data_IF_796772439460
#
_entry.id   IF_796772439460
#
_cell.length_a   1.000
_cell.length_b   1.000
_cell.length_c   1.000
_cell.angle_alpha   90.00
_cell.angle_beta   90.00
_cell.angle_gamma   90.00
#
_symmetry.space_group_name_H-M   'P 1'
#
loop_
_entity.id
_entity.type
_entity.pdbx_description
1 polymer ?
#
# COMPACT_ATOMS: atom_id res chain seq x y z
N UNK A 1 44.57 35.99 -1.71
CA UNK A 1 44.81 35.10 -3.02
C UNK A 1 42.66 34.30 -3.41
N UNK A 2 42.52 35.01 -4.65
CA UNK A 2 41.02 34.99 -5.01
C UNK A 2 40.28 33.48 -4.98
N UNK A 3 41.43 32.34 -5.53
CA UNK A 3 41.07 31.05 -5.03
C UNK A 3 41.96 30.68 -3.86
N UNK A 4 40.96 29.27 -3.42
CA UNK A 4 41.74 29.24 -2.00
C UNK A 4 41.71 27.31 -2.59
N UNK A 5 43.45 26.86 -2.14
CA UNK A 5 43.70 25.82 -2.40
C UNK A 5 42.55 24.40 -1.23
N UNK A 6 42.65 24.97 -0.48
CA UNK A 6 41.58 24.23 0.97
C UNK A 6 40.17 24.17 0.26
N UNK A 7 39.60 24.90 -0.63
CA UNK A 7 38.29 24.88 -1.06
C UNK A 7 37.95 23.34 -1.82
N UNK A 8 36.98 22.82 -1.30
CA UNK A 8 37.28 21.94 -2.18
C UNK A 8 35.98 21.83 -2.88
N UNK A 9 35.50 22.92 -3.39
CA UNK A 9 34.40 23.25 -4.50
C UNK A 9 34.95 24.17 -5.76
N UNK A 10 36.59 24.38 -5.77
CA UNK A 10 37.23 24.69 -6.17
C UNK A 10 37.61 24.10 -7.70
N UNK A 11 37.42 22.95 -7.67
CA UNK A 11 37.19 21.90 -9.24
C UNK A 11 38.87 21.86 -9.55
N UNK A 12 39.89 22.31 -8.96
CA UNK A 12 41.17 22.21 -9.57
C UNK A 12 41.87 20.73 -9.13
N UNK A 13 42.30 20.09 -9.42
CA UNK A 13 43.60 19.04 -8.77
C UNK A 13 44.75 19.28 -8.61
N UNK A 14 45.27 19.89 -8.96
CA UNK A 14 47.12 20.67 -8.75
C UNK A 14 46.94 22.34 -8.71
N UNK A 15 47.85 22.45 -7.28
CA UNK A 15 48.17 23.68 -7.00
C UNK A 15 48.95 24.51 -7.59
N UNK A 16 49.78 23.40 -8.29
CA UNK A 16 50.29 24.52 -9.22
C UNK A 16 49.51 25.08 -10.26
N UNK A 17 48.50 25.09 -11.16
CA UNK A 17 47.49 25.19 -11.66
C UNK A 17 46.82 26.68 -10.78
N UNK A 18 46.10 26.34 -10.06
CA UNK A 18 45.86 27.08 -9.22
C UNK A 18 46.20 28.39 -8.89
N UNK A 19 47.59 28.15 -8.62
CA UNK A 19 48.69 29.35 -8.07
C UNK A 19 48.88 30.19 -9.38
N UNK A 20 49.39 29.31 -10.33
CA UNK A 20 49.19 30.42 -11.98
C UNK A 20 48.00 30.97 -12.39
N UNK A 21 46.78 30.38 -11.99
CA UNK A 21 45.66 31.17 -12.52
C UNK A 21 45.24 32.51 -11.56
N UNK A 22 45.36 31.98 -10.13
CA UNK A 22 45.41 33.21 -9.48
C UNK A 22 46.57 34.29 -9.62
N UNK A 23 47.99 33.88 -10.27
CA UNK A 23 48.91 34.84 -10.45
C UNK A 23 47.86 35.50 -11.71
N UNK A 24 47.50 35.23 -12.78
CA UNK A 24 46.89 35.74 -14.01
C UNK A 24 45.85 36.54 -13.12
N UNK A 25 44.99 36.17 -12.98
CA UNK A 25 43.54 36.78 -12.39
C UNK A 25 44.35 38.20 -11.90
N UNK A 26 45.55 37.70 -10.62
CA UNK A 26 45.89 39.15 -10.22
C UNK A 26 46.37 40.30 -10.79
N UNK A 27 46.85 39.92 -12.12
CA UNK A 27 47.54 41.04 -12.88
C UNK A 27 46.54 42.59 -12.95
N UNK A 28 45.54 42.53 -12.46
CA UNK A 28 44.38 43.14 -12.47
C UNK A 28 43.12 43.14 -11.57
N UNK A 29 43.04 44.11 -10.87
CA UNK A 29 42.17 44.38 -9.27
C UNK A 29 40.97 43.38 -9.93
N UNK A 30 40.12 44.01 -11.16
CA UNK A 30 39.24 43.51 -11.30
C UNK A 30 38.96 42.01 -11.29
N UNK A 31 39.97 41.18 -11.87
CA UNK A 31 39.76 39.61 -11.94
C UNK A 31 39.61 38.96 -10.72
N UNK A 32 40.46 39.02 -9.75
CA UNK A 32 39.68 38.77 -8.38
C UNK A 32 38.09 39.07 -7.85
N UNK A 33 37.45 40.28 -8.19
CA UNK A 33 36.47 40.94 -7.92
C UNK A 33 35.51 40.61 -8.78
N UNK A 34 36.09 39.89 -10.00
CA UNK A 34 34.93 39.59 -10.94
C UNK A 34 34.96 37.79 -10.38
N UNK A 35 35.60 36.86 -10.26
CA UNK A 35 35.63 35.64 -9.45
C UNK A 35 34.39 35.85 -7.87
N UNK A 36 34.79 36.58 -6.89
CA UNK A 36 34.48 36.95 -6.07
C UNK A 36 32.85 37.09 -5.83
N UNK A 37 32.27 38.34 -7.07
CA UNK A 37 31.47 38.59 -7.15
C UNK A 37 30.32 37.46 -7.98
N UNK A 38 31.09 36.68 -8.75
CA UNK A 38 30.33 35.84 -9.62
C UNK A 38 30.24 34.37 -8.89
N UNK A 39 30.76 34.44 -7.74
CA UNK A 39 30.69 32.44 -6.86
C UNK A 39 29.47 31.95 -7.13
N UNK A 40 28.30 32.88 -6.65
CA UNK A 40 27.21 32.30 -6.54
C UNK A 40 25.91 32.75 -7.43
N UNK A 41 26.75 33.14 -8.85
CA UNK A 41 25.79 32.76 -10.27
C UNK A 41 25.33 31.72 -10.71
N UNK A 42 24.24 31.64 -11.41
CA UNK A 42 24.59 30.20 -12.35
C UNK A 42 25.78 30.95 -14.11
N UNK A 43 26.10 29.65 -14.19
CA UNK A 43 27.19 29.48 -15.65
C UNK A 43 26.63 30.55 -16.67
N UNK A 44 25.38 30.65 -16.71
CA UNK A 44 24.66 31.39 -17.66
C UNK A 44 24.96 32.96 -17.97
N UNK A 45 24.75 33.76 -16.48
CA UNK A 45 24.94 34.92 -15.95
C UNK A 45 26.32 35.07 -15.92
N UNK A 46 26.91 34.25 -15.62
CA UNK A 46 28.99 34.29 -15.49
C UNK A 46 29.63 34.98 -17.49
N UNK A 47 28.61 34.04 -17.74
CA UNK A 47 29.15 34.02 -19.68
C UNK A 47 28.49 35.16 -19.78
N UNK A 48 27.07 35.88 -19.50
CA UNK A 48 26.69 37.19 -20.18
C UNK A 48 27.17 38.35 -19.36
N UNK A 49 27.85 38.47 -18.00
CA UNK A 49 28.73 39.17 -17.93
C UNK A 49 29.95 39.52 -18.07
N UNK A 50 30.67 38.44 -18.56
CA UNK A 50 32.34 38.44 -19.35
C UNK A 50 31.66 39.10 -20.57
N UNK A 51 30.97 38.59 -21.43
CA UNK A 51 30.99 39.21 -23.14
C UNK A 51 30.40 40.45 -22.60
N UNK A 52 29.62 40.80 -21.48
CA UNK A 52 29.72 42.37 -21.28
C UNK A 52 30.63 43.27 -21.23
N UNK A 53 31.97 42.70 -20.73
CA UNK A 53 33.40 43.37 -19.88
C UNK A 53 34.05 43.12 -21.75
N UNK A 54 34.08 42.07 -22.29
CA UNK A 54 34.86 41.73 -23.41
C UNK A 54 34.40 42.76 -24.62
N UNK A 55 33.12 43.30 -24.38
CA UNK A 55 32.60 44.13 -25.57
C UNK A 55 32.96 45.51 -25.00
N UNK A 56 33.23 46.27 -23.43
CA UNK A 56 32.94 46.98 -23.07
C UNK A 56 34.63 47.86 -24.16
N UNK A 57 34.39 48.82 -24.82
CA UNK A 57 35.82 49.15 -25.33
C UNK A 57 36.57 50.16 -24.51
N UNK A 58 35.90 50.67 -23.00
CA UNK A 58 36.67 51.18 -22.49
C UNK A 58 37.67 50.61 -21.28
N UNK A 59 37.31 49.45 -21.17
CA UNK A 59 38.49 48.33 -20.45
C UNK A 59 39.47 48.28 -20.91
N UNK A 60 40.71 48.21 -20.27
CA UNK A 60 41.92 48.51 -20.94
C UNK A 60 42.02 46.71 -21.05
N UNK A 61 42.97 45.78 -21.61
CA UNK A 61 42.97 44.42 -22.51
C UNK A 61 43.37 44.11 -21.03
N UNK A 62 44.28 44.20 -20.02
CA UNK A 62 44.72 43.85 -18.72
C UNK A 62 43.41 43.06 -18.31
N UNK A 63 42.25 44.14 -17.72
CA UNK A 63 41.12 44.41 -17.23
C UNK A 63 40.54 42.99 -17.35
N UNK A 64 39.95 42.67 -18.95
CA UNK A 64 39.42 41.55 -19.78
C UNK A 64 40.06 40.05 -19.71
N UNK A 65 41.82 40.35 -20.08
CA UNK A 65 42.11 39.22 -19.58
C UNK A 65 42.43 38.58 -18.31
N UNK A 66 42.52 39.68 -17.01
CA UNK A 66 42.17 39.15 -15.39
C UNK A 66 41.05 38.72 -15.51
N UNK A 67 39.87 38.97 -15.81
CA UNK A 67 38.64 38.58 -15.83
C UNK A 67 37.97 37.28 -16.70
N UNK A 68 38.90 37.44 -17.95
CA UNK A 68 38.63 35.77 -18.57
C UNK A 68 39.29 34.76 -17.84
N UNK A 69 40.43 35.12 -16.80
CA UNK A 69 40.72 33.95 -16.08
C UNK A 69 40.21 33.73 -14.98
N UNK A 70 39.59 35.00 -14.72
CA UNK A 70 37.99 34.38 -13.04
C UNK A 70 37.08 33.47 -13.55
N UNK A 71 36.84 33.76 -15.13
CA UNK A 71 35.60 32.93 -15.57
C UNK A 71 35.84 31.60 -16.01
N UNK A 72 37.71 31.23 -16.10
CA UNK A 72 38.23 30.40 -16.23
C UNK A 72 37.58 29.56 -15.54
N UNK A 73 38.45 30.05 -13.83
CA UNK A 73 38.33 29.68 -12.86
C UNK A 73 36.68 29.30 -12.17
N UNK A 74 35.73 30.39 -12.38
CA UNK A 74 34.31 30.03 -12.04
C UNK A 74 34.12 28.71 -12.90
N UNK A 75 34.56 28.76 -13.67
CA UNK A 75 33.89 27.37 -14.79
C UNK A 75 34.19 26.13 -14.62
N UNK A 76 35.64 25.91 -14.30
CA UNK A 76 36.13 24.59 -13.92
C UNK A 76 35.61 24.49 -12.37
N UNK A 77 34.81 25.59 -11.37
CA UNK A 77 34.18 25.53 -10.36
C UNK A 77 32.67 24.46 -10.84
N UNK A 78 31.94 25.37 -11.81
CA UNK A 78 30.90 24.92 -11.87
C UNK A 78 30.78 23.43 -12.54
N UNK A 79 31.77 23.15 -13.30
CA UNK A 79 31.93 21.81 -13.96
C UNK A 79 32.09 20.94 -12.91
N UNK A 80 33.06 20.93 -12.14
CA UNK A 80 32.97 20.44 -10.70
C UNK A 80 31.64 19.93 -10.22
N UNK A 81 31.46 20.87 -9.45
CA UNK A 81 30.37 21.17 -9.12
C UNK A 81 28.89 20.16 -9.55
N UNK A 82 29.18 20.19 -10.63
CA UNK A 82 27.57 19.82 -11.83
C UNK A 82 27.99 18.28 -11.62
N UNK A 83 29.14 18.05 -11.84
CA UNK A 83 30.16 16.38 -11.77
C UNK A 83 29.54 16.23 -10.41
N UNK A 84 29.91 16.73 -9.85
CA UNK A 84 29.54 15.93 -7.99
C UNK A 84 28.28 15.83 -7.91
N UNK A 85 27.61 16.88 -8.24
CA UNK A 85 25.48 16.34 -8.22
C UNK A 85 25.05 15.22 -9.03
N UNK A 86 25.62 15.33 -10.59
CA UNK A 86 25.62 14.42 -11.05
C UNK A 86 25.68 12.79 -10.35
N UNK A 87 26.84 12.89 -9.85
CA UNK A 87 27.58 11.45 -8.89
C UNK A 87 26.58 11.01 -8.35
N UNK A 88 26.12 12.19 -7.18
CA UNK A 88 25.29 11.88 -6.58
C UNK A 88 23.59 11.44 -6.87
N UNK A 89 23.39 12.04 -7.60
CA UNK A 89 22.21 11.66 -8.40
C UNK A 89 21.84 10.27 -8.57
N UNK A 90 22.69 9.96 -9.57
CA UNK A 90 23.01 8.53 -10.60
C UNK A 90 22.96 7.71 -8.84
N UNK A 91 23.81 7.79 -7.98
CA UNK A 91 23.66 7.25 -6.56
C UNK A 91 22.93 6.97 -6.41
N UNK A 92 22.08 8.06 -6.01
CA UNK A 92 20.28 7.60 -5.39
C UNK A 92 19.46 7.07 -6.33
N UNK A 93 19.27 7.53 -7.37
CA UNK A 93 18.76 6.61 -8.38
C UNK A 93 19.17 5.28 -8.25
N UNK A 94 20.06 4.86 -8.04
CA UNK A 94 20.43 3.43 -8.21
C UNK A 94 20.34 2.64 -7.24
N UNK A 95 20.21 3.29 -6.06
CA UNK A 95 19.80 2.44 -4.81
C UNK A 95 18.64 2.59 -4.43
N UNK A 96 17.68 4.15 -4.96
CA UNK A 96 15.94 3.89 -4.90
C UNK A 96 15.64 2.70 -5.97
N UNK A 97 16.36 2.43 -7.25
CA UNK A 97 15.67 1.19 -7.84
C UNK A 97 16.19 0.21 -7.32
N UNK A 98 17.33 -0.25 -6.44
CA UNK A 98 17.51 -1.10 -5.71
C UNK A 98 16.66 -1.76 -4.49
N UNK A 99 16.22 -0.53 -3.72
CA UNK A 99 14.86 -0.26 -2.92
C UNK A 99 13.48 -0.83 -3.31
N UNK A 100 13.51 -0.09 -4.56
CA UNK A 100 12.23 -0.60 -5.42
C UNK A 100 11.96 -2.12 -5.95
N UNK A 101 13.20 -2.83 -6.91
CA UNK A 101 13.19 -4.07 -7.29
C UNK A 101 13.22 -5.15 -5.71
N UNK A 102 14.09 -4.68 -4.65
CA UNK A 102 13.51 -5.78 -3.53
C UNK A 102 12.51 -5.97 -3.12
N UNK A 103 11.48 -4.15 -3.09
CA UNK A 103 10.56 -4.47 -2.39
C UNK A 103 9.43 -5.05 -3.49
N UNK A 104 9.29 -4.70 -4.90
CA UNK A 104 8.59 -5.55 -5.73
C UNK A 104 8.62 -7.02 -5.78
N UNK A 105 9.91 -7.96 -5.35
CA UNK A 105 10.33 -8.91 -5.38
C UNK A 105 9.81 -9.60 -4.06
N UNK A 106 9.56 -9.12 -2.61
CA UNK A 106 9.29 -9.19 -1.36
C UNK A 106 7.58 -9.53 -1.53
N UNK A 107 7.07 -8.50 -2.19
CA UNK A 107 5.13 -8.32 -2.89
C UNK A 107 5.41 -9.66 -3.28
N UNK A 108 6.27 -10.00 -4.58
CA UNK A 108 5.50 -10.86 -5.25
C UNK A 108 5.76 -12.45 -4.54
N UNK A 109 6.88 -12.54 -4.15
CA UNK A 109 6.98 -13.86 -2.75
C UNK A 109 5.54 -13.97 -2.15
N UNK A 110 5.14 -12.99 -1.36
CA UNK A 110 4.29 -13.16 -0.90
C UNK A 110 3.09 -13.32 -1.13
N UNK A 111 2.83 -12.71 -2.78
CA UNK A 111 0.98 -12.77 -3.02
C UNK A 111 1.20 -14.45 -3.91
N UNK A 112 2.58 -14.93 -4.48
CA UNK A 112 2.60 -16.23 -4.58
C UNK A 112 2.23 -17.18 -2.73
N UNK A 113 3.15 -16.89 -2.02
CA UNK A 113 2.41 -17.45 -1.08
C UNK A 113 0.95 -17.89 -0.51
N UNK A 114 0.40 -16.13 -0.47
CA UNK A 114 -0.99 -16.57 -0.04
C UNK A 114 -1.90 -17.05 -0.89
N UNK A 115 -1.62 -17.08 -2.46
CA UNK A 115 -2.19 -17.36 -3.80
C UNK A 115 -2.31 -19.32 -3.14
N UNK A 116 -1.08 -19.52 -3.17
CA UNK A 116 -0.86 -21.10 -2.53
C UNK A 116 -1.48 -21.69 -1.61
N UNK A 117 -1.99 -20.95 -0.38
CA UNK A 117 -2.49 -20.83 1.12
C UNK A 117 -3.70 -21.13 0.73
N UNK A 118 -4.11 -19.91 0.19
CA UNK A 118 -5.48 -19.94 -0.40
C UNK A 118 -6.19 -21.06 -1.15
N UNK A 119 -5.40 -21.33 -2.34
CA UNK A 119 -5.73 -22.62 -3.28
C UNK A 119 -6.06 -24.24 -1.88
N UNK A 120 -4.78 -24.12 -0.94
CA UNK A 120 -5.01 -25.05 -0.10
C UNK A 120 -6.21 -25.54 0.63
N UNK A 121 -6.52 -24.22 1.44
CA UNK A 121 -7.57 -24.02 2.14
C UNK A 121 -8.70 -23.97 1.55
N UNK A 122 -8.94 -24.09 0.13
CA UNK A 122 -10.18 -24.44 -1.04
C UNK A 122 -10.33 -25.74 -1.18
N UNK A 123 -9.45 -26.64 -0.96
CA UNK A 123 -9.28 -27.81 -1.28
C UNK A 123 -9.32 -28.78 -0.62
N UNK A 124 -8.80 -28.51 0.97
CA UNK A 124 -9.28 -28.44 2.26
C UNK A 124 -10.70 -28.43 2.36
N UNK A 125 -11.55 -27.20 2.04
CA UNK A 125 -12.75 -27.40 2.30
C UNK A 125 -13.99 -28.05 1.33
N UNK A 126 -13.13 -28.19 0.21
CA UNK A 126 -13.81 -29.06 -1.00
C UNK A 126 -13.73 -30.45 -0.59
N UNK A 127 -12.69 -31.08 0.06
CA UNK A 127 -12.74 -32.63 0.94
C UNK A 127 -13.58 -32.87 2.01
N UNK A 128 -13.50 -31.96 2.75
CA UNK A 128 -14.51 -31.57 4.11
C UNK A 128 -16.01 -31.95 3.57
N UNK A 129 -16.40 -31.05 2.49
CA UNK A 129 -17.55 -30.74 1.86
C UNK A 129 -18.02 -32.33 1.35
N UNK A 130 -17.48 -32.78 0.51
CA UNK A 130 -17.41 -34.03 -0.04
C UNK A 130 -17.78 -35.44 0.97
N UNK A 131 -16.86 -35.32 1.68
CA UNK A 131 -16.85 -36.23 3.32
C UNK A 131 -17.97 -36.24 3.77
N UNK A 132 -18.54 -34.88 4.16
CA UNK A 132 -20.04 -34.42 4.57
C UNK A 132 -21.29 -34.94 3.79
N UNK A 133 -20.94 -34.60 2.70
CA UNK A 133 -21.96 -35.19 0.85
C UNK A 133 -21.78 -36.48 1.45
N UNK A 134 -21.32 -37.69 1.38
CA UNK A 134 -20.86 -38.72 1.75
C UNK A 134 -21.46 -39.45 2.76
N UNK A 135 -21.35 -39.10 3.83
CA UNK A 135 -22.29 -39.08 4.85
C UNK A 135 -23.65 -38.78 4.89
N UNK A 136 -23.75 -38.07 4.67
CA UNK A 136 -25.14 -37.39 4.54
C UNK A 136 -26.02 -38.40 3.79
N UNK A 137 -25.43 -38.66 2.47
CA UNK A 137 -26.09 -39.99 1.78
C UNK A 137 -25.95 -41.26 2.73
N UNK A 138 -25.44 -41.85 3.06
CA UNK A 138 -25.27 -42.93 4.20
C UNK A 138 -26.67 -42.95 5.21
N UNK A 139 -26.76 -41.63 5.92
CA UNK A 139 -27.30 -41.49 6.92
C UNK A 139 -28.49 -41.23 6.05
N UNK A 140 -29.21 -40.73 4.87
CA UNK A 140 -30.51 -41.14 3.96
C UNK A 140 -30.63 -42.35 3.83
N UNK A 141 -30.05 -43.20 3.00
CA UNK A 141 -30.05 -44.88 2.87
C UNK A 141 -30.28 -45.41 3.83
N UNK A 142 -30.11 -45.16 5.40
CA UNK A 142 -30.44 -45.77 6.57
C UNK A 142 -31.75 -44.93 6.65
N UNK A 143 -32.17 -44.35 6.67
CA UNK A 143 -33.30 -43.63 7.07
C UNK A 143 -33.97 -44.49 6.34
N UNK A 144 -33.89 -44.51 5.00
CA UNK A 144 -34.93 -44.94 3.95
C UNK A 144 -35.46 -46.43 4.19
N UNK A 145 -34.18 -46.41 4.85
CA UNK A 145 -34.41 -48.62 5.02
C UNK A 145 -35.35 -48.98 6.64
N UNK A 146 -35.20 -47.29 7.25
CA UNK A 146 -36.07 -47.55 8.46
C UNK A 146 -37.37 -47.16 7.55
N UNK A 147 -37.79 -46.27 7.08
CA UNK A 147 -38.95 -46.18 6.36
C UNK A 147 -40.03 -47.58 6.36
N UNK A 148 -38.86 -47.76 5.54
CA UNK A 148 -39.59 -49.26 4.61
C UNK A 148 -39.50 -50.54 5.69
N UNK A 149 -38.95 -50.48 6.75
CA UNK A 149 -39.25 -51.38 7.42
C UNK A 149 -40.12 -50.98 8.40
N UNK A 150 -40.46 -50.00 8.63
CA UNK A 150 -41.85 -49.41 9.74
C UNK A 150 -43.12 -49.87 8.87
N UNK A 151 -42.90 -49.43 7.12
CA UNK A 151 -44.02 -49.33 6.51
C UNK A 151 -44.41 -50.61 6.20
N UNK A 152 -43.84 -51.66 6.18
CA UNK A 152 -43.92 -53.21 6.04
C UNK A 152 -44.73 -53.73 7.75
N UNK A 153 -44.10 -53.05 8.42
CA UNK A 153 -44.81 -53.61 9.58
C UNK A 153 -46.36 -53.15 10.39
N UNK A 154 -46.38 -51.92 9.45
CA UNK A 154 -47.89 -50.92 9.47
C UNK A 154 -48.47 -51.96 8.54
N UNK A 155 -48.58 -52.37 7.46
CA UNK A 155 -48.62 -53.47 6.56
C UNK A 155 -49.32 -54.81 7.37
N UNK A 156 -48.28 -55.26 8.10
CA UNK A 156 -48.55 -56.61 8.51
C UNK A 156 -49.49 -56.39 9.78
N UNK A 157 -49.56 -55.36 10.47
CA UNK A 157 -50.27 -55.34 11.57
C UNK A 157 -51.63 -55.14 11.28
N UNK A 158 -51.93 -53.88 10.34
CA UNK A 158 -53.21 -53.57 9.84
C UNK A 158 -53.90 -55.46 8.85
N UNK A 159 -53.13 -55.98 8.57
CA UNK A 159 -53.56 -57.63 7.93
C UNK A 159 -53.75 -58.18 9.16
N UNK A 160 -53.41 -57.66 10.00
CA UNK A 160 -53.61 -58.57 11.67
C UNK A 160 -55.16 -58.36 12.39
N UNK A 161 -55.15 -56.78 12.33
CA UNK A 161 -56.84 -56.14 12.71
C UNK A 161 -57.60 -56.79 11.66
N UNK A 162 -57.40 -56.94 10.73
CA UNK A 162 -58.52 -57.05 9.71
C UNK A 162 -58.96 -58.62 9.29
N UNK A 163 -57.84 -59.48 10.15
CA UNK A 163 -58.07 -61.05 10.47
C UNK A 163 -58.84 -61.29 11.95
N UNK A 164 -58.68 -60.12 12.89
CA UNK A 164 -59.47 -60.09 14.43
C UNK A 164 -60.36 -59.59 14.03
N UNK A 165 -60.92 -58.84 13.46
CA UNK A 165 -62.39 -58.25 12.55
C UNK A 165 -63.42 -59.40 11.87
N UNK A 166 -63.01 -60.24 11.49
CA UNK A 166 -63.47 -61.02 10.01
C UNK A 166 -64.25 -62.14 11.10
N UNK A 167 -64.32 -61.46 12.39
CA UNK A 167 -65.58 -62.84 13.13
C UNK A 167 -66.82 -62.34 13.59
N UNK A 168 -68.23 -63.16 13.21
CA UNK A 168 -69.46 -62.76 13.33
C UNK A 168 -70.06 -61.91 14.16
N UNK A 169 -70.65 -60.65 13.79
CA UNK A 169 -71.27 -59.58 14.99
C UNK A 169 -72.91 -59.80 15.50
N UNK A 170 -73.32 -58.62 16.34
CA UNK A 170 -73.85 -58.12 16.10
C UNK A 170 -74.01 -57.14 17.69
N UNK A 171 -74.14 -56.06 17.32
CA UNK A 171 -75.42 -55.26 17.42
C UNK A 171 -76.01 -54.88 18.97
N UNK A 172 -75.30 -54.00 20.10
CA UNK A 172 -76.85 -52.78 20.58
C UNK A 172 -76.95 -53.24 22.14
N UNK A 173 -76.62 -52.18 23.00
CA UNK A 173 -77.77 -51.05 23.32
C UNK A 173 -77.14 -49.89 24.41
N UNK A 174 -77.10 -49.07 24.25
CA UNK A 174 -77.41 -47.54 25.59
C UNK A 174 -76.93 -47.65 26.52
N UNK A 175 -76.96 -46.39 26.62
CA UNK A 175 -76.79 -45.64 28.34
C UNK A 175 -76.13 -43.98 28.02
N UNK A 176 -76.68 -43.12 27.48
CA UNK A 176 -76.75 -41.92 27.83
C UNK A 176 -76.53 -41.22 29.16
N UNK A 177 -75.25 -40.07 28.69
CA UNK A 177 -76.03 -38.89 29.43
C UNK A 177 -75.01 -38.46 31.09
N UNK A 178 -74.52 -36.81 30.90
CA UNK A 178 -74.76 -35.35 30.02
C UNK A 178 -73.50 -34.81 30.48
N UNK A 179 -73.14 -33.61 29.72
CA UNK A 179 -72.85 -32.42 29.44
C UNK A 179 -72.03 -31.53 30.52
N UNK A 180 -70.77 -30.94 30.18
CA UNK A 180 -70.80 -29.38 30.47
C UNK A 180 -69.37 -29.17 29.70
N UNK A 181 -68.58 -28.55 28.81
CA UNK A 181 -69.00 -27.28 28.28
C UNK A 181 -68.13 -26.28 29.08
N UNK A 182 -67.28 -26.21 28.18
CA UNK A 182 -66.02 -24.91 28.78
C UNK A 182 -65.40 -24.54 27.32
N UNK A 183 -65.38 -24.10 26.36
CA UNK A 183 -64.63 -23.15 25.63
C UNK A 183 -63.89 -22.19 26.39
N UNK A 184 -62.05 -22.60 25.73
CA UNK A 184 -61.55 -20.93 25.63
C UNK A 184 -60.60 -21.03 25.08
N UNK A 185 -60.67 -20.64 23.26
CA UNK A 185 -59.17 -19.91 22.72
C UNK A 185 -58.73 -18.87 23.10
N UNK A 186 -57.53 -18.89 23.22
CA UNK A 186 -56.99 -17.50 23.31
C UNK A 186 -55.23 -17.41 22.67
N UNK A 187 -55.30 -16.53 21.76
CA UNK A 187 -54.33 -16.02 20.81
C UNK A 187 -53.26 -15.36 21.52
N UNK A 188 -51.75 -15.23 20.83
CA UNK A 188 -51.34 -14.31 20.45
C UNK A 188 -49.84 -14.95 20.62
N UNK A 189 -49.04 -14.75 20.15
CA UNK A 189 -47.72 -13.79 19.61
C UNK A 189 -47.05 -13.33 20.05
N UNK A 190 -46.02 -13.01 19.75
CA UNK A 190 -44.48 -11.80 19.88
C UNK A 190 -43.68 -12.77 20.67
N UNK A 191 -42.44 -12.56 20.08
CA UNK A 191 -41.87 -12.05 18.96
C UNK A 191 -40.37 -12.76 18.42
N UNK A 192 -39.92 -12.96 17.82
CA UNK A 192 -38.55 -12.97 17.13
C UNK A 192 -37.95 -11.59 17.40
N UNK A 193 -36.82 -11.49 18.03
CA UNK A 193 -36.48 -10.08 17.95
C UNK A 193 -34.29 -10.44 16.98
N UNK A 194 -34.39 -10.78 15.81
CA UNK A 194 -33.23 -10.08 15.35
C UNK A 194 -33.01 -8.61 15.35
N UNK A 195 -31.95 -8.24 15.75
CA UNK A 195 -31.27 -6.58 14.64
C UNK A 195 -30.23 -6.22 16.48
N UNK A 196 -28.98 -6.15 16.07
CA UNK A 196 -28.48 -5.58 15.41
C UNK A 196 -28.96 -4.20 15.18
N UNK A 197 -28.01 -3.29 15.71
CA UNK A 197 -27.37 -1.59 15.66
C UNK A 197 -27.22 -1.12 16.84
N UNK A 198 -26.00 -0.46 16.99
CA UNK A 198 -25.61 0.58 17.55
C UNK A 198 -23.67 0.08 18.47
N UNK A 199 -22.87 0.33 17.75
CA UNK A 199 -22.31 1.76 17.23
C UNK A 199 -21.98 2.28 18.11
N UNK A 200 -20.51 2.59 18.09
CA UNK A 200 -19.44 2.79 18.57
C UNK A 200 -19.36 4.29 19.18
N UNK A 201 -18.97 4.45 19.90
CA UNK A 201 -19.00 5.69 20.58
C UNK A 201 -17.46 5.20 21.68
N UNK A 202 -16.29 5.09 20.71
CA UNK A 202 -14.96 5.12 21.13
C UNK A 202 -14.33 6.40 20.34
N UNK A 203 -14.86 7.73 20.53
CA UNK A 203 -14.56 8.74 19.95
C UNK A 203 -12.65 9.53 20.47
N UNK A 204 -12.06 8.82 19.55
CA UNK A 204 -10.52 9.44 19.42
C UNK A 204 -10.43 10.84 19.08
N UNK A 205 -9.35 10.92 19.82
CA UNK A 205 -8.05 12.23 19.15
C UNK A 205 -8.68 13.35 18.16
N UNK A 206 -9.41 14.19 19.03
CA UNK A 206 -9.38 16.04 17.82
C UNK A 206 -7.78 16.21 17.75
N UNK A 207 -7.17 15.90 16.89
CA UNK A 207 -5.85 16.73 16.46
C UNK A 207 -6.32 17.88 16.07
N UNK A 208 -5.91 18.95 16.58
CA UNK A 208 -6.07 20.17 15.83
C UNK A 208 -4.74 20.99 15.14
N UNK A 209 -4.38 20.68 13.81
CA UNK A 209 -3.30 21.57 13.28
C UNK A 209 -3.77 23.08 13.41
N UNK A 210 -3.10 23.59 14.15
CA UNK A 210 -2.86 25.35 13.52
C UNK A 210 -1.13 25.39 13.58
N UNK A 211 -0.70 25.91 12.51
CA UNK A 211 0.09 27.08 11.78
C UNK A 211 0.89 27.19 12.38
N UNK A 212 2.22 26.71 12.12
CA UNK A 212 3.33 27.78 12.10
C UNK A 212 4.10 28.07 11.15
N UNK A 213 3.61 29.59 10.57
CA UNK A 213 4.43 30.00 9.48
C UNK A 213 4.73 31.60 9.73
N UNK A 214 6.25 31.46 10.73
CA UNK A 214 6.49 32.76 10.24
C UNK A 214 8.34 32.84 11.21
N UNK A 215 9.18 33.36 10.28
CA UNK A 215 10.67 33.47 10.37
C UNK A 215 11.35 32.15 9.76
N UNK A 216 12.03 32.27 8.80
CA UNK A 216 12.80 33.18 8.51
C UNK A 216 13.35 33.26 6.88
#
# INVERSE_FOLDING_TARGET
MALNPEDPSGGFQHDTVMAFINEKMARHVKGPEFYLENTSLSWAEVEDKLRGILEDSELPSEAKEACAWGCLALGLRFAHKQRQLHTCRVQWLHNFCKLHKSAAQTLASNLRELTEQKEMERKEAAYHLRLTQAKLEEVQKERDLLRWKLFRAELEFAREQERVEEGPGLATVSGAGTERAGEEEDVAEAATTTATTGGAAGGGGRQKDAEGRGRI
#
